data_IF_964104178409
#
_entry.id   IF_964104178409
#
_cell.length_a   1.000
_cell.length_b   1.000
_cell.length_c   1.000
_cell.angle_alpha   90.00
_cell.angle_beta   90.00
_cell.angle_gamma   90.00
#
_symmetry.space_group_name_H-M   'P 1'
#
loop_
_entity.id
_entity.type
_entity.pdbx_description
1 polymer ?
#
# COMPACT_ATOMS: atom_id res chain seq x y z
N UNK A 1 -8.72 2.84 -10.95
CA UNK A 1 -8.16 3.73 -9.97
C UNK A 1 -7.41 5.05 -10.39
N UNK A 2 -7.27 5.69 -9.66
CA UNK A 2 -7.09 6.89 -9.85
C UNK A 2 -5.40 7.17 -8.78
N UNK A 3 -4.55 7.88 -9.72
CA UNK A 3 -3.10 7.89 -8.95
C UNK A 3 -2.45 9.28 -9.53
N UNK A 4 -1.73 10.07 -8.39
CA UNK A 4 -1.31 11.65 -9.16
C UNK A 4 -0.24 11.97 -8.33
N UNK A 5 0.75 12.72 -8.81
CA UNK A 5 1.74 13.18 -8.11
C UNK A 5 1.09 14.12 -6.63
N UNK A 6 1.35 13.44 -5.08
CA UNK A 6 1.43 14.31 -4.48
C UNK A 6 1.91 15.40 -3.68
N UNK A 7 1.44 16.45 -3.08
CA UNK A 7 1.60 17.80 -3.77
C UNK A 7 2.98 17.92 -1.77
N UNK A 8 3.29 17.39 -1.03
CA UNK A 8 3.90 17.43 -0.08
C UNK A 8 3.44 18.63 0.99
N UNK A 9 2.56 19.44 0.53
CA UNK A 9 2.21 20.41 1.75
C UNK A 9 1.91 19.89 2.78
N UNK A 10 1.93 20.81 3.91
CA UNK A 10 2.40 20.53 5.20
C UNK A 10 0.76 20.67 5.31
N UNK A 11 0.02 19.77 6.52
CA UNK A 11 -1.43 19.96 6.68
C UNK A 11 -1.90 18.59 7.21
N UNK A 12 -3.04 18.41 6.63
CA UNK A 12 -4.05 16.71 7.04
C UNK A 12 -3.54 16.14 5.65
N UNK A 13 -2.54 15.33 5.90
CA UNK A 13 -2.64 14.51 5.18
C UNK A 13 -3.46 13.14 4.29
N UNK A 14 -4.61 13.72 5.04
CA UNK A 14 -5.65 12.90 4.53
C UNK A 14 -6.65 13.58 3.45
N UNK A 15 -5.95 14.95 3.27
CA UNK A 15 -6.81 15.51 1.97
C UNK A 15 -6.16 15.23 0.84
N UNK A 16 -6.74 15.40 -0.26
CA UNK A 16 -6.32 15.00 -1.27
C UNK A 16 -4.71 15.12 -1.44
N UNK A 17 -4.39 16.02 -1.83
CA UNK A 17 -3.11 16.69 -1.81
C UNK A 17 -3.08 16.36 -3.44
N UNK A 18 -3.87 16.55 -4.72
CA UNK A 18 -3.91 16.29 -5.73
C UNK A 18 -3.15 17.54 -6.11
N UNK A 19 -1.75 17.25 -6.87
CA UNK A 19 -1.22 18.60 -7.71
C UNK A 19 -1.70 18.25 -9.50
N UNK A 20 -2.90 17.65 -9.21
CA UNK A 20 -3.31 17.55 -11.11
C UNK A 20 -2.38 16.75 -12.41
N UNK A 21 -1.35 16.44 -11.26
CA UNK A 21 -0.63 15.59 -12.55
C UNK A 21 -0.31 14.32 -12.47
N UNK A 22 -1.67 13.31 -13.21
CA UNK A 22 -2.38 12.26 -13.24
C UNK A 22 -0.62 11.15 -13.24
N UNK A 23 -1.01 9.98 -12.86
CA UNK A 23 0.37 9.07 -13.14
C UNK A 23 -0.81 8.05 -13.69
N UNK A 24 -0.25 7.21 -14.68
CA UNK A 24 -1.32 6.48 -15.44
C UNK A 24 -1.08 4.98 -15.22
N UNK A 25 -2.24 3.70 -15.22
CA UNK A 25 -1.58 2.76 -14.49
C UNK A 25 -0.33 2.10 -15.11
N UNK A 26 -0.07 1.89 -16.45
CA UNK A 26 1.38 1.84 -17.48
C UNK A 26 2.64 1.98 -16.20
N UNK A 27 2.57 3.38 -15.68
CA UNK A 27 3.78 3.86 -15.25
C UNK A 27 3.95 3.11 -13.87
N UNK A 28 2.67 2.83 -13.20
CA UNK A 28 2.98 1.81 -12.09
C UNK A 28 3.45 0.80 -12.35
N UNK A 29 3.29 0.61 -13.34
CA UNK A 29 3.57 -1.19 -13.43
C UNK A 29 4.86 -1.31 -13.32
N UNK A 30 5.44 -0.46 -14.50
CA UNK A 30 7.00 -0.10 -14.48
C UNK A 30 7.67 0.40 -12.86
N UNK A 31 7.09 0.79 -11.94
CA UNK A 31 7.49 0.47 -10.66
C UNK A 31 7.46 -0.39 -10.03
N UNK A 32 6.81 -1.72 -10.75
CA UNK A 32 6.41 -2.92 -9.73
C UNK A 32 4.82 -2.85 -8.76
N UNK A 33 4.35 -1.99 -8.95
CA UNK A 33 2.75 -1.64 -8.64
C UNK A 33 2.29 -2.83 -9.45
N UNK A 34 1.43 -3.37 -9.10
CA UNK A 34 0.08 -4.31 -9.94
C UNK A 34 -1.02 -3.77 -9.16
N UNK A 35 -1.96 -4.45 -10.07
CA UNK A 35 -3.65 -3.40 -9.27
C UNK A 35 -4.52 -3.94 -10.57
N UNK A 36 -5.25 -4.81 -10.19
CA UNK A 36 -6.49 -5.37 -10.03
C UNK A 36 -7.62 -4.98 -9.77
N UNK A 37 -8.98 -4.83 -10.51
CA UNK A 37 -9.92 -4.56 -9.63
C UNK A 37 -11.47 -5.43 -9.66
N UNK A 38 -11.62 -5.91 -8.35
CA UNK A 38 -12.57 -6.92 -7.64
C UNK A 38 -13.87 -6.50 -7.29
N UNK A 39 -14.83 -6.36 -8.38
CA UNK A 39 -16.13 -5.45 -7.38
C UNK A 39 -16.12 -6.37 -6.51
N UNK A 40 -16.91 -5.87 -5.32
CA UNK A 40 -17.56 -6.48 -3.95
C UNK A 40 -19.09 -6.69 -4.16
N UNK A 41 -19.42 -8.08 -4.90
CA UNK A 41 -20.80 -8.02 -4.52
C UNK A 41 -21.75 -8.66 -3.64
N UNK A 42 -23.14 -8.74 -3.60
CA UNK A 42 -23.71 -9.12 -2.73
C UNK A 42 -23.44 -10.50 -2.15
N UNK A 43 -23.41 -11.35 -3.12
CA UNK A 43 -23.56 -12.68 -3.52
C UNK A 43 -21.92 -13.46 -2.66
N UNK A 44 -21.16 -12.19 -2.52
CA UNK A 44 -19.67 -12.39 -2.28
C UNK A 44 -18.90 -13.53 -3.03
N UNK A 45 -19.44 -13.43 -4.30
CA UNK A 45 -18.43 -13.89 -5.43
C UNK A 45 -16.81 -13.29 -5.47
N UNK A 46 -16.56 -12.39 -5.31
CA UNK A 46 -15.34 -11.68 -4.71
C UNK A 46 -14.76 -12.30 -3.91
N UNK A 47 -14.91 -12.76 -2.75
CA UNK A 47 -13.97 -14.02 -2.51
C UNK A 47 -12.94 -14.80 -3.01
N UNK A 48 -13.86 -15.54 -4.15
CA UNK A 48 -13.41 -16.40 -4.94
C UNK A 48 -12.45 -15.91 -5.63
N UNK A 49 -12.32 -14.64 -6.40
CA UNK A 49 -11.69 -14.03 -7.32
C UNK A 49 -10.10 -13.52 -6.32
N UNK A 50 -10.52 -12.94 -4.97
CA UNK A 50 -9.75 -12.99 -4.28
C UNK A 50 -8.60 -14.34 -4.30
N UNK A 51 -9.26 -15.57 -4.02
CA UNK A 51 -8.55 -16.82 -3.71
C UNK A 51 -7.65 -17.15 -4.84
N UNK A 52 -8.14 -16.58 -6.32
CA UNK A 52 -7.48 -16.78 -7.43
C UNK A 52 -6.07 -15.90 -7.54
N UNK A 53 -6.68 -14.45 -7.07
CA UNK A 53 -5.37 -13.81 -7.17
C UNK A 53 -4.28 -13.80 -6.22
N UNK A 54 -4.44 -14.67 -5.15
CA UNK A 54 -3.46 -15.27 -3.63
C UNK A 54 -2.57 -16.29 -4.66
N UNK A 55 -3.22 -17.44 -4.93
CA UNK A 55 -2.95 -18.33 -5.74
C UNK A 55 -1.96 -17.98 -6.76
N UNK A 56 -2.43 -17.49 -7.73
CA UNK A 56 -1.48 -17.15 -8.89
C UNK A 56 0.14 -16.31 -8.58
N UNK A 57 -0.24 -15.75 -7.05
CA UNK A 57 1.10 -14.69 -6.64
C UNK A 57 1.39 -15.63 -5.60
N UNK A 58 0.68 -16.63 -5.50
CA UNK A 58 1.78 -17.28 -3.93
C UNK A 58 1.38 -16.47 -2.91
N UNK A 59 0.58 -16.18 -2.56
CA UNK A 59 0.09 -15.27 -0.94
C UNK A 59 -0.68 -16.39 -0.55
N UNK A 60 0.38 -17.26 0.56
CA UNK A 60 -0.27 -17.94 1.76
C UNK A 60 -0.93 -17.36 2.98
N UNK A 61 -0.60 -16.42 3.18
CA UNK A 61 -1.22 -15.56 4.39
C UNK A 61 -2.34 -14.36 3.91
N UNK A 62 -3.12 -14.51 5.05
CA UNK A 62 -4.37 -13.17 4.82
C UNK A 62 -4.65 -12.91 6.00
N UNK A 63 -5.24 -11.73 6.53
CA UNK A 63 -5.75 -11.37 7.08
C UNK A 63 -6.79 -10.16 7.10
N UNK A 64 -7.51 -10.07 7.72
CA UNK A 64 -8.68 -8.43 7.64
C UNK A 64 -8.53 -7.45 8.85
N UNK A 65 -8.15 -6.35 8.66
CA UNK A 65 -8.04 -5.42 9.16
C UNK A 65 -8.79 -4.03 9.13
N UNK A 66 -9.26 -3.53 9.76
CA UNK A 66 -10.44 -2.26 9.72
C UNK A 66 -10.03 -1.03 11.07
N UNK A 67 -9.64 0.00 10.48
CA UNK A 67 -9.06 0.71 10.71
C UNK A 67 -10.23 2.24 10.73
N UNK A 68 -11.13 2.35 12.46
CA UNK A 68 -11.10 3.31 12.41
C UNK A 68 -11.27 3.98 14.22
N UNK A 69 -11.46 4.66 13.99
CA UNK A 69 -11.66 5.80 15.33
C UNK A 69 -12.33 5.31 16.26
N UNK A 70 -13.64 4.46 15.87
CA UNK A 70 -14.30 3.92 17.57
C UNK A 70 -13.26 2.25 17.75
N UNK A 71 -12.98 2.20 16.19
CA UNK A 71 -12.16 0.41 16.41
C UNK A 71 -10.46 0.48 17.00
N UNK A 72 -10.11 1.86 17.27
CA UNK A 72 -8.75 2.33 17.35
C UNK A 72 -8.31 2.84 18.78
N UNK A 73 -9.35 3.62 18.78
CA UNK A 73 -9.88 4.11 20.20
C UNK A 73 -8.60 5.54 20.05
N UNK A 74 -8.03 5.64 21.41
CA UNK A 74 -7.02 6.87 21.70
C UNK A 74 -5.92 6.37 20.94
N UNK A 75 -5.73 5.41 20.63
CA UNK A 75 -4.17 4.45 19.51
C UNK A 75 -4.90 5.10 17.90
N UNK A 76 -6.12 5.63 17.51
CA UNK A 76 -6.06 5.42 16.11
C UNK A 76 -5.12 6.65 15.98
N UNK A 77 -4.89 8.20 16.07
CA UNK A 77 -4.26 8.94 15.93
C UNK A 77 -3.03 8.47 15.59
N UNK A 78 -1.86 8.01 17.02
CA UNK A 78 -0.72 7.30 16.78
C UNK A 78 -0.69 6.50 15.78
N UNK A 79 -1.41 5.51 15.20
CA UNK A 79 -1.62 4.46 14.34
C UNK A 79 -1.14 4.72 12.63
N UNK A 80 -2.48 6.19 12.84
CA UNK A 80 -2.37 6.87 11.72
C UNK A 80 -0.99 7.50 11.05
N UNK A 81 -0.76 8.10 11.77
CA UNK A 81 0.65 9.01 11.85
C UNK A 81 1.73 7.49 11.56
N UNK A 82 1.95 6.40 12.49
CA UNK A 82 3.08 6.01 11.96
C UNK A 82 2.85 4.84 10.75
N UNK A 83 1.88 4.94 9.78
CA UNK A 83 1.43 4.35 8.47
C UNK A 83 1.69 5.61 7.42
N UNK A 84 2.22 6.88 8.19
CA UNK A 84 2.28 7.92 6.94
C UNK A 84 3.96 8.16 7.41
N UNK A 85 4.55 7.93 8.10
CA UNK A 85 5.88 7.99 8.65
C UNK A 85 7.15 7.83 7.71
N UNK A 86 7.96 8.20 7.12
CA UNK A 86 8.73 7.74 6.49
C UNK A 86 10.01 6.69 5.97
N UNK A 87 8.90 6.03 5.05
CA UNK A 87 9.29 4.45 5.00
C UNK A 87 8.92 4.20 3.39
N UNK A 88 9.49 3.38 2.90
CA UNK A 88 9.06 2.98 1.02
C UNK A 88 7.71 3.38 0.40
N UNK A 89 6.93 2.87 1.27
CA UNK A 89 5.32 3.23 0.68
C UNK A 89 4.71 4.09 1.95
N UNK A 90 3.74 4.71 1.87
CA UNK A 90 3.22 5.44 3.22
C UNK A 90 1.46 4.63 2.81
N UNK A 91 1.07 4.86 3.87
CA UNK A 91 -0.61 4.70 4.02
C UNK A 91 -0.98 5.81 4.81
N UNK A 92 -2.55 6.25 4.23
CA UNK A 92 -3.63 6.84 5.76
C UNK A 92 -4.83 7.24 4.69
N UNK A 93 -5.66 7.24 5.71
CA UNK A 93 -7.34 7.07 5.35
C UNK A 93 -7.66 8.30 4.65
N UNK A 94 -8.59 8.31 3.67
CA UNK A 94 -9.20 9.63 3.46
C UNK A 94 -9.65 10.35 4.17
N UNK A 95 -10.34 11.43 4.59
CA UNK A 95 -11.67 12.17 5.02
C UNK A 95 -12.71 11.46 5.74
N UNK A 96 -12.85 10.47 5.12
CA UNK A 96 -13.97 9.66 5.75
C UNK A 96 -13.57 8.75 7.19
N UNK A 97 -12.08 8.75 7.09
CA UNK A 97 -11.64 8.06 8.67
C UNK A 97 -11.50 6.85 8.91
N UNK A 98 -11.84 6.13 7.69
CA UNK A 98 -12.24 4.42 7.88
C UNK A 98 -12.06 3.57 6.75
N UNK A 99 -10.86 2.55 6.76
CA UNK A 99 -11.08 1.47 5.97
C UNK A 99 -10.98 0.15 6.22
N UNK A 100 -11.66 -0.87 5.85
CA UNK A 100 -11.55 -2.44 6.57
C UNK A 100 -10.88 -2.80 4.82
N UNK A 101 -9.86 -3.23 5.01
CA UNK A 101 -8.96 -4.04 4.12
C UNK A 101 -8.36 -5.58 4.48
N UNK A 102 -8.44 -6.37 3.33
CA UNK A 102 -7.61 -7.62 3.50
C UNK A 102 -6.15 -7.41 2.81
N UNK A 103 -5.70 -7.94 3.87
CA UNK A 103 -3.80 -7.97 3.90
C UNK A 103 -3.47 -9.42 3.33
N UNK A 104 -2.81 -9.84 1.94
CA UNK A 104 -2.13 -11.23 1.76
C UNK A 104 -0.67 -10.61 1.61
N UNK A 105 0.22 -12.28 2.10
CA UNK A 105 1.23 -12.06 2.53
C UNK A 105 1.81 -13.32 1.54
N UNK A 106 2.99 -13.54 1.20
CA UNK A 106 3.66 -15.02 0.62
C UNK A 106 4.08 -15.49 1.94
N UNK A 107 4.35 -15.03 2.72
CA UNK A 107 5.35 -16.06 3.95
C UNK A 107 4.18 -15.29 4.83
N UNK A 108 5.06 -16.05 6.27
CA UNK A 108 4.35 -15.06 7.36
C UNK A 108 4.58 -13.61 7.57
N UNK A 109 3.45 -13.11 8.12
CA UNK A 109 3.75 -11.69 8.03
C UNK A 109 4.75 -10.86 9.26
N UNK A 110 5.85 -10.50 8.09
CA UNK A 110 6.72 -9.76 9.62
C UNK A 110 6.48 -7.80 9.28
N UNK A 111 5.54 -7.62 10.16
CA UNK A 111 5.04 -6.11 10.26
C UNK A 111 5.69 -4.69 10.67
N UNK A 112 7.77 -5.25 11.19
CA UNK A 112 8.51 -4.21 10.94
C UNK A 112 9.05 -3.16 9.87
N UNK A 113 8.44 -1.97 10.21
CA UNK A 113 8.51 -1.00 9.08
C UNK A 113 10.19 -0.42 9.50
N UNK A 114 10.57 -0.01 8.05
CA UNK A 114 12.33 0.38 7.63
C UNK A 114 11.99 1.29 7.35
N UNK A 115 12.32 2.17 8.75
CA UNK A 115 12.46 4.12 8.00
C UNK A 115 13.69 4.33 6.93
N UNK A 116 13.47 5.37 6.15
CA UNK A 116 14.37 5.55 4.88
C UNK A 116 15.98 6.09 5.95
N UNK A 117 15.23 7.03 6.62
CA UNK A 117 16.50 7.62 7.66
C UNK A 117 17.36 6.86 8.40
N UNK A 118 17.04 5.98 8.88
CA UNK A 118 17.82 4.90 9.55
C UNK A 118 18.95 4.34 8.75
N UNK A 119 19.99 3.66 9.29
CA UNK A 119 21.32 3.77 8.97
C UNK A 119 20.88 2.07 8.60
N UNK A 120 21.88 1.48 7.20
CA UNK A 120 21.52 0.63 6.40
C UNK A 120 19.99 0.02 6.09
N UNK A 121 19.22 0.66 5.86
CA UNK A 121 17.75 0.34 5.65
C UNK A 121 18.09 0.30 3.82
N UNK A 122 18.47 1.52 3.45
CA UNK A 122 18.60 1.27 1.81
C UNK A 122 20.11 0.34 1.34
N UNK A 123 20.45 -0.26 2.38
CA UNK A 123 21.62 -1.39 1.99
C UNK A 123 20.75 -3.00 2.47
N UNK A 124 19.46 -3.05 2.94
CA UNK A 124 18.42 -4.52 2.70
C UNK A 124 18.58 -4.90 1.30
N UNK A 125 19.29 -6.05 1.34
CA UNK A 125 18.92 -6.91 0.03
C UNK A 125 17.56 -6.90 -0.50
N UNK A 126 16.40 -6.29 -0.23
CA UNK A 126 15.36 -6.05 -1.09
C UNK A 126 15.17 -4.66 -1.69
N UNK A 127 15.84 -3.98 -1.14
CA UNK A 127 15.92 -2.37 -1.91
C UNK A 127 16.33 -2.74 -2.65
N UNK A 128 18.02 -3.60 -3.23
CA UNK A 128 18.77 -4.08 -3.98
C UNK A 128 18.13 -4.99 -5.17
N UNK A 129 17.61 -5.56 -5.27
CA UNK A 129 16.30 -6.58 -5.83
C UNK A 129 15.03 -5.45 -6.46
N UNK A 130 14.68 -4.68 -5.79
CA UNK A 130 13.70 -4.10 -6.24
C UNK A 130 14.58 -2.61 -7.12
N UNK A 131 15.55 -2.46 -6.75
CA UNK A 131 16.32 -1.59 -7.65
C UNK A 131 16.86 -2.25 -9.30
N UNK A 132 17.01 -3.55 -9.04
CA UNK A 132 17.87 -3.92 -10.10
C UNK A 132 16.42 -4.33 -10.94
N UNK A 133 14.68 -4.87 -10.35
CA UNK A 133 13.62 -4.60 -11.14
C UNK A 133 13.06 -3.83 -11.67
N UNK A 134 13.05 -2.26 -11.02
CA UNK A 134 13.07 -0.86 -11.36
C UNK A 134 13.94 -0.31 -12.44
N UNK A 135 15.45 -0.77 -12.95
CA UNK A 135 16.23 -0.73 -13.77
C UNK A 135 16.12 -1.01 -15.02
N UNK A 136 15.49 -2.72 -14.94
CA UNK A 136 15.48 -3.90 -15.96
C UNK A 136 13.96 -2.73 -16.55
N UNK A 137 12.78 -2.54 -15.87
CA UNK A 137 11.67 -2.48 -16.20
C UNK A 137 11.25 -1.04 -17.08
N UNK A 138 12.62 -0.26 -16.31
CA UNK A 138 12.41 0.68 -17.64
C UNK A 138 13.64 0.91 -19.05
N UNK A 139 13.89 -0.14 -18.92
CA UNK A 139 14.96 -0.63 -20.37
C UNK A 139 14.48 -1.31 -21.25
N UNK A 140 13.56 -2.27 -21.05
CA UNK A 140 12.47 -2.71 -21.62
C UNK A 140 11.07 -1.90 -22.53
#
# INVERSE_FOLDING_TARGET
MKAYIYDDKPGDQRLPHDTGIDIPEPTLAKLGVTYQRIPIDPEGAWESKIDEFAKERGYKNRDRITVTREGLGEAYEEKIKSFFDDIYHRFTVDSANTITAMRLFQDEPKWTPYSRQADGTDKLGSRDKYLETVRVGVTA
#
